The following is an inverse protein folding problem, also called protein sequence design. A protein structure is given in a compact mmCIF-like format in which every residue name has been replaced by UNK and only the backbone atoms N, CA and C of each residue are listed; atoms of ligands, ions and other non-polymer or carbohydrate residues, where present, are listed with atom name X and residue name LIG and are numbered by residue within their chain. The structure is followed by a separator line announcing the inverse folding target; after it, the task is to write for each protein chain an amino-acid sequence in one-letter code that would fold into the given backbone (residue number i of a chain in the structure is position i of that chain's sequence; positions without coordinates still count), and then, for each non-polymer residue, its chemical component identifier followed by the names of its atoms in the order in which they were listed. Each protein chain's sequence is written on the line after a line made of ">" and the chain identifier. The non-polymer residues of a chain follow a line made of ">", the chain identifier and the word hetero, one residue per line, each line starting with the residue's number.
data_IF_087410911260
#
_entry.id   IF_087410911260
#
_cell.length_a   1.000
_cell.length_b   1.000
_cell.length_c   1.000
_cell.angle_alpha   90.00
_cell.angle_beta   90.00
_cell.angle_gamma   90.00
#
_symmetry.space_group_name_H-M   'P 1'
#
loop_
_entity.id
_entity.type
_entity.pdbx_description
1 polymer ?
#
# COMPACT_ATOMS: atom_id res chain seq x y z
N UNK A 1 -10.94 14.09 29.13
CA UNK A 1 -9.98 13.64 27.37
C UNK A 1 -10.10 12.64 27.75
N UNK A 2 -10.13 11.46 28.83
CA UNK A 2 -9.85 9.90 28.48
C UNK A 2 -10.03 9.40 27.49
N UNK A 3 -11.43 9.56 27.08
CA UNK A 3 -12.41 8.81 26.49
C UNK A 3 -11.87 9.18 24.74
N UNK A 4 -11.97 10.34 24.19
CA UNK A 4 -11.17 10.54 23.16
C UNK A 4 -9.86 9.45 22.97
N UNK A 5 -8.61 9.38 23.92
CA UNK A 5 -7.74 8.96 24.01
C UNK A 5 -7.95 6.73 23.82
N UNK A 6 -9.30 6.90 24.65
CA UNK A 6 -9.62 5.46 24.15
C UNK A 6 -10.11 5.10 23.25
N UNK A 7 -11.27 5.97 22.13
CA UNK A 7 -11.55 5.59 21.12
C UNK A 7 -10.34 5.65 19.99
N UNK A 8 -9.24 6.40 19.98
CA UNK A 8 -7.98 6.61 19.29
C UNK A 8 -7.42 5.24 19.10
N UNK A 9 -7.18 4.93 20.61
CA UNK A 9 -6.27 3.59 20.99
C UNK A 9 -7.05 2.02 20.23
N UNK A 10 -8.76 2.26 20.62
CA UNK A 10 -9.77 1.08 19.67
C UNK A 10 -9.77 1.37 18.15
N UNK A 11 -9.69 2.38 17.68
CA UNK A 11 -9.20 2.47 16.17
C UNK A 11 -7.96 1.97 15.56
N UNK A 12 -6.57 2.89 16.81
CA UNK A 12 -5.53 1.84 15.77
C UNK A 12 -5.10 0.86 15.75
N UNK A 13 -5.78 -0.20 16.99
CA UNK A 13 -5.61 -1.83 17.10
C UNK A 13 -6.52 -1.83 16.06
N UNK A 14 -7.86 -1.57 16.03
CA UNK A 14 -8.68 -2.30 15.46
C UNK A 14 -7.82 -2.06 13.44
N UNK A 15 -7.49 -0.72 13.23
CA UNK A 15 -6.76 -0.69 12.02
C UNK A 15 -5.62 -1.58 12.10
N UNK A 16 -5.06 -1.79 13.52
CA UNK A 16 -3.70 -2.70 12.90
C UNK A 16 -4.05 -4.41 12.86
N UNK A 17 -4.99 -4.51 13.20
CA UNK A 17 -5.49 -6.01 12.90
C UNK A 17 -6.53 -5.89 11.94
N UNK A 18 -7.05 -5.26 10.95
CA UNK A 18 -6.97 -5.15 9.62
C UNK A 18 -6.32 -4.98 8.71
N UNK A 19 -4.94 -4.58 9.14
CA UNK A 19 -3.59 -4.77 8.13
C UNK A 19 -3.29 -6.13 8.26
N UNK A 20 -3.01 -7.06 10.05
CA UNK A 20 -2.49 -7.93 9.78
C UNK A 20 -3.35 -9.33 9.20
N UNK A 21 -4.60 -8.91 9.18
CA UNK A 21 -5.63 -9.74 8.37
C UNK A 21 -5.57 -9.45 6.96
N UNK A 22 -5.45 -8.37 6.46
CA UNK A 22 -5.10 -8.01 4.99
C UNK A 22 -3.84 -8.72 4.97
N UNK A 23 -2.58 -8.79 5.17
CA UNK A 23 -1.66 -9.34 5.20
C UNK A 23 -1.89 -11.00 5.02
N UNK A 24 -2.57 -11.49 6.12
CA UNK A 24 -2.63 -12.99 6.08
C UNK A 24 -3.51 -13.43 5.22
N UNK A 25 -4.36 -13.00 4.74
CA UNK A 25 -5.63 -13.30 3.91
C UNK A 25 -4.73 -12.83 2.14
N UNK A 26 -3.99 -12.22 2.10
CA UNK A 26 -3.41 -12.39 0.95
C UNK A 26 -2.28 -12.98 0.29
N UNK A 27 -2.79 -13.97 -0.53
CA UNK A 27 -1.37 -14.86 -1.15
C UNK A 27 -0.61 -13.38 -2.42
N UNK A 28 -0.73 -12.44 -1.60
CA UNK A 28 0.43 -11.39 -2.33
C UNK A 28 1.91 -11.85 -2.23
N UNK A 29 2.39 -11.46 -2.61
CA UNK A 29 3.98 -12.10 -2.41
C UNK A 29 4.39 -11.11 -1.95
N UNK A 30 5.52 -11.46 -0.77
CA UNK A 30 5.72 -11.26 0.04
C UNK A 30 6.36 -9.75 0.04
N UNK A 31 7.05 -9.31 -1.31
CA UNK A 31 7.42 -7.76 -1.15
C UNK A 31 6.80 -6.96 -1.12
N UNK A 32 5.53 -7.09 -1.19
CA UNK A 32 4.15 -5.66 -1.45
C UNK A 32 3.79 -5.69 0.35
N UNK A 33 3.82 -6.45 1.26
CA UNK A 33 3.37 -6.37 2.55
C UNK A 33 4.51 -6.07 3.59
N UNK A 34 5.61 -6.13 3.20
CA UNK A 34 7.21 -5.58 3.93
C UNK A 34 7.09 -4.18 4.22
N UNK A 35 6.43 -3.78 3.18
CA UNK A 35 6.41 -2.19 3.22
C UNK A 35 5.40 -1.71 4.01
N UNK A 36 3.81 -2.61 4.32
CA UNK A 36 2.94 -2.21 5.43
C UNK A 36 3.53 -2.15 6.54
N UNK A 37 4.26 -3.38 6.74
CA UNK A 37 4.76 -3.83 8.34
C UNK A 37 5.70 -3.03 8.88
N UNK A 38 6.67 -2.51 8.09
CA UNK A 38 7.35 -1.45 8.49
C UNK A 38 7.12 -0.33 8.86
N UNK A 39 5.96 0.19 7.71
CA UNK A 39 4.95 1.50 8.28
C UNK A 39 4.02 1.39 9.40
N UNK A 40 3.74 -0.10 9.63
CA UNK A 40 2.65 -0.29 10.83
C UNK A 40 4.27 -0.36 12.02
N UNK A 41 4.81 -1.01 11.95
CA UNK A 41 5.82 -1.09 12.82
C UNK A 41 6.54 0.62 13.11
N UNK A 42 6.64 1.70 12.53
CA UNK A 42 7.42 2.99 12.60
C UNK A 42 6.20 3.97 13.08
N UNK A 43 4.76 3.11 12.97
CA UNK A 43 3.72 3.72 13.67
C UNK A 43 3.56 4.02 15.17
N UNK A 44 4.05 2.02 15.59
CA UNK A 44 3.61 1.65 16.61
C UNK A 44 4.80 2.23 17.62
N UNK A 45 6.10 2.37 16.89
CA UNK A 45 7.42 2.69 17.71
C UNK A 45 6.89 4.35 18.08
N UNK A 46 6.36 4.93 16.85
CA UNK A 46 6.25 6.44 17.27
C UNK A 46 5.07 6.64 17.77
N UNK A 47 3.85 5.69 18.21
CA UNK A 47 3.21 6.10 18.87
C UNK A 47 3.67 5.64 20.40
N UNK A 48 4.53 4.64 20.95
CA UNK A 48 4.37 3.87 22.15
C UNK A 48 5.96 5.72 22.79
N UNK A 49 6.89 5.90 21.71
CA UNK A 49 7.63 6.98 22.21
C UNK A 49 7.17 8.47 22.21
N UNK A 50 7.03 8.83 23.44
CA UNK A 50 7.19 10.22 23.51
C UNK A 50 7.84 11.22 23.38
N UNK A 51 9.49 10.70 23.27
CA UNK A 51 10.65 11.15 23.03
C UNK A 51 10.52 11.55 21.72
N UNK A 52 10.28 10.64 20.57
CA UNK A 52 10.41 10.79 19.33
C UNK A 52 9.31 11.74 18.91
N UNK A 53 8.38 11.17 19.40
CA UNK A 53 7.31 12.46 18.89
C UNK A 53 7.80 13.78 19.14
N UNK A 54 8.07 14.13 20.50
CA UNK A 54 8.36 15.32 20.75
C UNK A 54 10.05 15.95 19.98
N UNK A 55 10.99 15.31 19.74
CA UNK A 55 11.94 15.80 18.32
C UNK A 55 11.41 16.18 16.98
N UNK A 56 10.49 15.08 16.69
CA UNK A 56 10.10 15.42 15.01
C UNK A 56 9.32 16.64 15.30
N UNK A 57 7.80 16.91 16.63
CA UNK A 57 6.94 17.75 16.36
C UNK A 57 8.31 19.29 17.22
N UNK A 58 9.25 19.57 18.02
CA UNK A 58 9.99 20.24 17.60
C UNK A 58 10.45 20.57 16.00
N UNK A 59 11.30 19.75 14.87
CA UNK A 59 11.25 19.82 14.29
C UNK A 59 10.65 20.58 13.14
N UNK A 60 9.23 19.77 13.12
CA UNK A 60 8.46 20.63 12.41
C UNK A 60 7.67 21.74 13.04
N UNK A 61 8.24 22.37 14.06
CA UNK A 61 7.30 23.31 14.59
C UNK A 61 5.76 22.90 15.30
N UNK A 62 5.38 21.67 15.25
CA UNK A 62 3.74 21.73 15.38
C UNK A 62 3.83 21.53 17.30
N UNK A 63 2.35 22.44 17.35
CA UNK A 63 1.96 22.46 18.49
C UNK A 63 1.42 20.46 19.53
N UNK A 64 2.08 20.60 20.64
CA UNK A 64 1.34 19.26 21.51
C UNK A 64 -0.15 19.44 22.09
N UNK A 65 -0.79 18.82 20.80
CA UNK A 65 -2.04 18.52 20.54
C UNK A 65 -2.18 17.40 19.86
N UNK A 66 -3.17 16.57 19.93
CA UNK A 66 -3.94 15.53 19.51
C UNK A 66 -3.72 15.06 17.51
N UNK A 67 -4.10 16.66 17.20
CA UNK A 67 -4.22 17.35 16.25
C UNK A 67 -2.74 17.12 15.18
N UNK A 68 -1.87 16.81 16.21
CA UNK A 68 -0.28 16.65 15.60
C UNK A 68 -0.02 15.25 14.82
N UNK A 69 -0.38 14.20 16.10
CA UNK A 69 -0.36 12.67 15.64
C UNK A 69 -1.68 12.10 14.18
N UNK A 70 -2.67 13.47 14.44
CA UNK A 70 -3.23 13.10 13.41
C UNK A 70 -2.83 13.58 12.36
N UNK A 71 -2.08 14.81 12.00
CA UNK A 71 -1.42 15.35 10.53
C UNK A 71 -0.42 14.86 10.41
N UNK A 72 0.86 13.98 11.45
CA UNK A 72 1.16 13.38 10.83
C UNK A 72 1.07 11.90 10.41
N UNK A 73 -0.17 11.37 10.81
CA UNK A 73 -0.61 9.99 10.37
C UNK A 73 -0.63 10.58 9.19
N UNK A 74 -1.66 11.19 8.88
CA UNK A 74 -2.01 11.68 7.65
C UNK A 74 -1.41 12.14 6.65
N UNK A 75 -0.04 12.24 6.66
CA UNK A 75 1.51 12.48 5.75
C UNK A 75 1.56 10.85 5.69
N UNK A 76 1.72 10.20 6.37
CA UNK A 76 2.44 8.80 6.41
C UNK A 76 1.28 7.87 5.14
N UNK A 77 -0.42 8.29 5.52
CA UNK A 77 -1.24 8.28 4.42
C UNK A 77 -1.43 8.59 3.51
N UNK A 78 -0.87 10.09 2.89
CA UNK A 78 -0.55 10.45 1.79
C UNK A 78 0.22 9.89 0.92
N UNK A 79 1.55 10.04 1.74
CA UNK A 79 2.85 9.08 0.88
C UNK A 79 2.55 7.62 0.60
N UNK A 80 1.94 6.96 1.18
CA UNK A 80 1.47 5.51 1.23
C UNK A 80 0.00 5.35 -0.46
N UNK A 81 -0.68 6.60 -0.23
CA UNK A 81 -1.83 6.72 -1.34
C UNK A 81 -0.93 7.02 -3.09
N UNK A 82 0.14 8.13 -2.39
CA UNK A 82 0.95 8.33 -3.90
C UNK A 82 2.04 6.78 -4.22
N UNK A 83 2.20 6.34 -3.69
CA UNK A 83 2.82 4.77 -3.96
C UNK A 83 1.93 4.10 -4.09
N UNK A 84 0.95 3.49 -3.73
CA UNK A 84 0.10 2.65 -4.42
C UNK A 84 -0.58 3.14 -5.64
N UNK A 85 -1.31 4.56 -6.32
CA UNK A 85 -1.02 5.38 -7.28
C UNK A 85 0.08 4.62 -8.14
N UNK A 86 0.94 4.94 -8.06
CA UNK A 86 2.66 4.92 -8.81
C UNK A 86 2.07 2.91 -9.21
N UNK A 87 2.14 2.20 -8.46
CA UNK A 87 2.62 0.89 -8.15
C UNK A 87 1.00 0.11 -9.02
N UNK A 88 -0.18 0.50 -8.88
CA UNK A 88 -1.50 0.45 -10.25
C UNK A 88 -0.88 0.87 -10.75
N UNK A 89 0.08 2.56 -11.15
CA UNK A 89 0.19 2.74 -12.54
C UNK A 89 0.93 2.11 -13.50
N UNK A 90 1.82 1.23 -12.97
CA UNK A 90 2.92 0.46 -13.74
C UNK A 90 2.11 -0.65 -13.72
N UNK A 91 1.28 -1.29 -12.71
CA UNK A 91 0.62 -2.32 -13.09
C UNK A 91 -0.48 -2.74 -14.46
N UNK A 92 -0.98 -1.50 -14.59
CA UNK A 92 -1.80 -0.83 -15.74
C UNK A 92 -1.06 -1.37 -16.87
N UNK A 93 0.25 -0.85 -17.07
CA UNK A 93 1.08 -0.44 -18.29
C UNK A 93 1.44 -1.67 -18.53
N UNK A 94 1.64 -2.99 -17.99
CA UNK A 94 2.18 -3.97 -17.58
C UNK A 94 1.07 -5.05 -18.13
N UNK A 95 0.22 -5.50 -17.91
CA UNK A 95 -1.02 -5.42 -18.23
C UNK A 95 -1.56 -5.19 -20.06
N UNK A 96 -1.45 -3.88 -20.09
CA UNK A 96 -1.19 -3.59 -21.38
C UNK A 96 -0.52 -4.58 -22.50
N UNK A 97 0.53 -4.20 -22.08
CA UNK A 97 1.49 -5.05 -22.83
C UNK A 97 1.83 -6.53 -22.85
N UNK A 98 1.04 -7.18 -21.89
CA UNK A 98 0.84 -8.40 -21.94
C UNK A 98 -0.25 -8.61 -22.88
N UNK A 99 -1.74 -7.96 -22.43
CA UNK A 99 -2.99 -8.24 -23.70
C UNK A 99 -2.20 -7.85 -24.83
N UNK A 100 -1.21 -7.05 -25.44
CA UNK A 100 -0.57 -6.64 -26.95
C UNK A 100 0.06 -8.52 -27.71
N UNK A 101 0.59 -8.39 -26.08
CA UNK A 101 1.54 -9.79 -26.19
C UNK A 101 0.83 -10.84 -26.69
N UNK A 102 -0.18 -11.59 -25.89
CA UNK A 102 -1.32 -12.45 -26.40
C UNK A 102 -2.06 -12.71 -27.55
N UNK A 103 -2.22 -11.06 -27.75
CA UNK A 103 -2.85 -10.16 -29.21
C UNK A 103 -1.83 -11.07 -30.25
N UNK A 104 -0.73 -10.43 -30.33
CA UNK A 104 0.14 -11.05 -31.52
C UNK A 104 0.25 -12.64 -31.87
N UNK A 105 0.18 -12.81 -30.02
CA UNK A 105 0.27 -14.74 -29.97
C UNK A 105 -0.88 -15.68 -31.08
N UNK A 106 -1.49 -14.97 -30.73
CA UNK A 106 -3.36 -15.59 -30.88
C UNK A 106 -3.12 -15.18 -32.64
N UNK A 107 -2.51 -13.88 -33.20
CA UNK A 107 -2.29 -13.93 -35.01
C UNK A 107 -2.03 -15.02 -35.30
N UNK A 108 -0.35 -15.61 -34.31
CA UNK A 108 0.34 -16.01 -35.53
C UNK A 108 -0.09 -17.54 -35.40
N UNK A 109 -0.62 -17.90 -34.28
CA UNK A 109 -1.42 -19.16 -34.54
C UNK A 109 -2.56 -19.52 -35.04
N UNK A 110 -3.29 -18.61 -35.45
CA UNK A 110 -4.24 -18.59 -36.84
C UNK A 110 -3.52 -18.00 -37.96
N UNK A 111 -2.37 -17.66 -37.84
CA UNK A 111 -2.01 -17.61 -39.52
C UNK A 111 -1.27 -19.00 -39.69
N UNK A 112 -0.44 -19.42 -39.11
CA UNK A 112 -0.23 -21.22 -38.82
C UNK A 112 -1.03 -21.68 -39.39
N UNK A 113 -2.63 -22.04 -38.87
CA UNK A 113 -3.39 -22.75 -38.99
C UNK A 113 -4.07 -22.29 -40.31
N UNK A 114 -4.17 -21.38 -40.69
CA UNK A 114 -4.86 -21.22 -41.90
C UNK A 114 -3.83 -21.19 -43.09
N UNK A 115 -2.33 -21.78 -42.87
CA UNK A 115 -1.45 -21.77 -43.72
C UNK A 115 -1.86 -23.69 -43.83
N UNK A 116 -1.87 -24.11 -42.97
CA UNK A 116 -2.17 -25.86 -43.00
C UNK A 116 -3.46 -26.08 -43.64
N UNK A 117 -4.86 -25.13 -43.45
CA UNK A 117 -5.80 -25.79 -44.14
C UNK A 117 -5.53 -25.17 -45.92
N UNK A 118 -4.36 -24.60 -46.28
CA UNK A 118 -4.36 -24.00 -47.88
C UNK A 118 -3.67 -25.09 -47.96
N UNK A 119 -2.49 -26.53 -47.52
CA UNK A 119 -1.95 -26.94 -48.08
C UNK A 119 -2.57 -28.67 -47.53
N UNK A 120 -3.87 -29.05 -47.45
CA UNK A 120 -4.92 -29.50 -47.36
C UNK A 120 -5.85 -29.90 -48.47
#
# INVERSE_FOLDING_TARGET
>A
MDRLLNVTTVLSVILLLLILISVRRAHIRVEYSVTWLVAAIAMLVLSRSRPLLDTVRNLAGLPDSPLTLFLLGAGVFLLMFFRFSVIISHLRDDNIALAQRVAILEYHIQDLKNHENQEA
#
